data_IF_660678197537
#
_entry.id   IF_660678197537
#
_cell.length_a   1.000
_cell.length_b   1.000
_cell.length_c   1.000
_cell.angle_alpha   90.00
_cell.angle_beta   90.00
_cell.angle_gamma   90.00
#
_symmetry.space_group_name_H-M   'P 1'
#
loop_
_entity.id
_entity.type
_entity.pdbx_description
1 polymer ?
#
# COMPACT_ATOMS: atom_id res chain seq x y z
N UNK A 1 10.17 19.11 -12.19
CA UNK A 1 10.81 17.93 -12.04
C UNK A 1 11.41 17.92 -10.33
N UNK A 2 11.50 17.01 -9.56
CA UNK A 2 11.99 17.25 -8.12
C UNK A 2 13.68 17.23 -8.24
N UNK A 3 14.32 18.22 -6.83
CA UNK A 3 15.78 17.91 -7.11
C UNK A 3 15.97 17.34 -5.44
N UNK A 4 16.94 16.70 -5.39
CA UNK A 4 17.13 16.20 -3.69
C UNK A 4 18.89 16.21 -3.61
N UNK A 5 18.98 17.25 -3.05
CA UNK A 5 20.76 17.80 -2.58
C UNK A 5 20.78 17.02 -1.66
N UNK A 6 22.40 16.48 -1.75
CA UNK A 6 22.80 15.48 -0.78
C UNK A 6 24.25 15.80 -0.40
N UNK A 7 24.55 15.92 1.30
CA UNK A 7 25.97 16.73 1.43
C UNK A 7 26.42 15.75 1.67
N UNK A 8 25.97 14.32 2.29
CA UNK A 8 27.03 13.23 2.36
C UNK A 8 28.03 13.54 4.20
N UNK A 9 28.90 12.88 4.16
CA UNK A 9 29.12 12.98 5.68
C UNK A 9 30.05 14.13 5.49
N UNK A 10 31.09 14.61 4.60
CA UNK A 10 31.70 15.75 4.19
C UNK A 10 30.83 17.12 4.43
N UNK A 11 31.23 18.27 5.11
CA UNK A 11 30.02 19.55 5.28
C UNK A 11 30.86 20.61 4.23
N UNK A 12 32.26 20.43 3.98
CA UNK A 12 32.79 21.32 3.29
C UNK A 12 33.05 21.53 1.84
N UNK A 13 32.52 20.39 1.22
CA UNK A 13 32.20 20.55 -0.30
C UNK A 13 30.53 20.68 -0.51
N UNK A 14 30.21 21.48 -2.03
CA UNK A 14 29.22 21.05 -2.55
C UNK A 14 28.21 20.18 -2.46
N UNK A 15 26.97 20.39 -2.20
CA UNK A 15 26.25 19.01 -2.31
C UNK A 15 25.88 18.36 -3.44
N UNK A 16 25.93 17.15 -3.50
CA UNK A 16 25.37 16.33 -5.22
C UNK A 16 24.40 16.72 -5.24
N UNK A 17 23.91 16.94 -6.41
CA UNK A 17 22.04 16.89 -6.45
C UNK A 17 21.77 15.98 -7.58
N UNK A 18 20.47 15.11 -7.07
CA UNK A 18 20.16 14.32 -7.81
C UNK A 18 18.36 14.65 -8.23
N UNK A 19 17.96 13.80 -9.35
CA UNK A 19 16.85 14.26 -10.00
C UNK A 19 15.78 12.77 -9.45
N UNK A 20 14.60 12.92 -8.96
CA UNK A 20 14.06 12.33 -9.04
C UNK A 20 13.33 11.68 -10.46
N UNK A 21 13.02 10.21 -10.80
CA UNK A 21 12.61 9.44 -12.05
C UNK A 21 11.47 8.85 -11.77
N UNK A 22 11.04 8.92 -10.18
CA UNK A 22 10.15 8.43 -10.01
C UNK A 22 9.19 8.96 -8.99
N UNK A 23 8.02 8.93 -9.26
CA UNK A 23 7.26 9.34 -8.08
C UNK A 23 7.41 9.32 -6.45
N UNK A 24 7.32 10.68 -5.49
CA UNK A 24 8.11 10.25 -4.72
C UNK A 24 6.96 10.92 -3.44
N UNK A 25 7.19 10.11 -2.30
CA UNK A 25 6.43 11.09 -1.27
C UNK A 25 6.57 12.40 -1.03
N UNK A 26 5.43 12.85 -0.57
CA UNK A 26 5.71 14.40 -0.27
C UNK A 26 5.68 15.55 -1.60
N UNK A 27 5.56 15.35 -2.50
CA UNK A 27 5.50 16.12 -4.01
C UNK A 27 3.83 15.49 -4.05
N UNK A 28 3.77 17.31 -4.38
CA UNK A 28 1.80 17.77 -4.18
C UNK A 28 1.06 17.09 -5.00
N UNK A 29 1.46 16.57 -6.36
CA UNK A 29 0.98 16.01 -7.40
C UNK A 29 0.65 14.20 -7.03
N UNK A 30 1.82 14.20 -5.99
CA UNK A 30 1.94 12.08 -6.16
C UNK A 30 0.92 11.75 -5.61
N UNK A 31 0.33 11.88 -4.81
CA UNK A 31 -1.23 11.10 -4.32
C UNK A 31 -2.10 11.31 -5.33
N UNK A 32 -2.51 12.45 -5.97
CA UNK A 32 -3.22 12.25 -7.06
C UNK A 32 -2.90 11.35 -8.35
N UNK A 33 -2.02 11.51 -8.23
CA UNK A 33 -1.47 10.48 -9.67
C UNK A 33 -1.17 8.65 -9.06
N UNK A 34 -0.84 8.80 -7.76
CA UNK A 34 -1.20 7.19 -7.65
C UNK A 34 -2.47 6.75 -7.17
N UNK A 35 -2.94 7.68 -6.86
CA UNK A 35 -4.38 6.92 -6.33
C UNK A 35 -5.43 6.83 -7.83
N UNK A 36 -5.21 7.76 -8.95
CA UNK A 36 -5.70 8.03 -10.36
C UNK A 36 -5.03 6.39 -11.08
N UNK A 37 -4.22 5.83 -10.88
CA UNK A 37 -3.56 4.79 -11.83
C UNK A 37 -3.91 3.21 -10.94
N UNK A 38 -3.76 3.41 -9.69
CA UNK A 38 -4.32 2.26 -8.58
C UNK A 38 -5.95 2.33 -8.73
N UNK A 39 -6.95 3.27 -8.57
CA UNK A 39 -8.22 3.37 -9.37
C UNK A 39 -8.14 2.72 -10.46
N UNK A 40 -7.64 2.87 -11.71
CA UNK A 40 -7.69 2.64 -13.02
C UNK A 40 -7.17 1.30 -12.90
N UNK A 41 -6.57 0.51 -12.71
CA UNK A 41 -6.09 -1.08 -12.28
C UNK A 41 -6.90 -1.66 -11.84
N UNK A 42 -7.90 -1.18 -10.61
CA UNK A 42 -8.61 -1.55 -9.96
C UNK A 42 -10.13 -1.87 -11.19
N UNK A 43 -10.32 -1.13 -11.66
CA UNK A 43 -11.08 -1.22 -12.78
C UNK A 43 -10.94 -2.04 -13.76
N UNK A 44 -9.87 -2.34 -14.06
CA UNK A 44 -9.67 -3.37 -15.42
C UNK A 44 -9.53 -4.30 -14.92
N UNK A 45 -9.72 -4.75 -13.62
CA UNK A 45 -9.55 -6.13 -13.05
C UNK A 45 -10.92 -6.03 -12.28
N UNK A 46 -12.20 -5.64 -12.49
CA UNK A 46 -12.98 -5.98 -11.98
C UNK A 46 -14.29 -6.68 -12.01
N UNK A 47 -14.39 -7.16 -13.36
CA UNK A 47 -15.15 -8.63 -13.76
C UNK A 47 -14.68 -9.72 -13.07
N UNK A 48 -13.46 -9.97 -12.07
CA UNK A 48 -12.82 -11.22 -11.79
C UNK A 48 -12.93 -10.63 -10.23
N UNK A 49 -12.45 -9.47 -9.90
CA UNK A 49 -12.24 -8.79 -8.51
C UNK A 49 -12.93 -7.75 -8.04
N UNK A 50 -14.61 -7.70 -8.03
CA UNK A 50 -15.17 -6.22 -7.94
C UNK A 50 -14.98 -5.91 -6.48
N UNK A 51 -14.69 -6.76 -5.24
CA UNK A 51 -14.51 -6.53 -4.19
C UNK A 51 -13.08 -5.73 -3.68
N UNK A 52 -12.17 -6.19 -4.53
CA UNK A 52 -10.65 -5.34 -4.89
C UNK A 52 -10.76 -4.33 -5.12
N UNK A 53 -11.99 -4.53 -6.33
CA UNK A 53 -11.91 -2.92 -6.79
C UNK A 53 -12.58 -1.90 -5.89
N UNK A 54 -13.39 -2.59 -5.43
CA UNK A 54 -14.10 -1.19 -4.44
C UNK A 54 -13.22 -0.85 -3.35
N UNK A 55 -12.33 -2.43 -2.51
CA UNK A 55 -11.77 -1.87 -1.74
C UNK A 55 -10.69 -0.19 -1.92
N UNK A 56 -9.89 -0.80 -3.51
CA UNK A 56 -8.29 -0.09 -3.78
C UNK A 56 -9.08 1.27 -3.74
N UNK A 57 -10.82 1.57 -4.50
CA UNK A 57 -11.41 2.83 -4.64
C UNK A 57 -11.44 3.60 -3.37
N UNK A 58 -12.30 2.96 -1.97
CA UNK A 58 -12.69 3.53 -0.90
C UNK A 58 -11.85 3.43 0.22
N UNK A 59 -10.27 2.59 0.44
CA UNK A 59 -9.72 2.55 1.44
C UNK A 59 -8.56 2.22 1.01
N UNK A 60 -7.95 3.02 -0.04
CA UNK A 60 -6.58 3.46 -0.12
C UNK A 60 -6.39 5.00 0.74
N UNK A 61 -5.05 5.46 1.44
CA UNK A 61 -4.60 6.34 1.72
C UNK A 61 -3.44 6.55 1.08
N UNK A 62 -3.61 7.34 -0.14
CA UNK A 62 -1.98 7.59 -0.57
C UNK A 62 -0.98 5.95 -0.50
N UNK A 63 -0.74 5.15 0.19
CA UNK A 63 0.32 3.79 0.07
C UNK A 63 0.00 2.95 0.67
N UNK A 64 -1.23 2.96 1.86
CA UNK A 64 -1.71 2.67 2.80
C UNK A 64 -3.25 1.70 2.33
N UNK A 65 -3.34 0.95 1.91
CA UNK A 65 -4.52 -0.12 1.70
C UNK A 65 -5.37 -0.71 3.61
N UNK A 66 -6.40 -0.08 4.06
CA UNK A 66 -6.71 -0.06 5.36
C UNK A 66 -8.38 -0.54 5.26
N UNK A 67 -8.50 -2.20 5.08
CA UNK A 67 -9.80 -2.43 5.43
C UNK A 67 -10.58 -3.38 6.50
N UNK A 68 -11.99 -3.18 6.92
CA UNK A 68 -12.56 -3.96 7.82
C UNK A 68 -13.32 -4.93 7.36
N UNK A 69 -13.22 -6.14 7.75
CA UNK A 69 -14.66 -7.11 7.15
C UNK A 69 -15.07 -7.69 8.32
N UNK A 70 -16.29 -8.47 8.22
CA UNK A 70 -16.87 -9.17 9.11
C UNK A 70 -16.19 -10.67 9.54
N UNK A 71 -15.29 -11.01 8.70
CA UNK A 71 -15.02 -12.78 9.20
C UNK A 71 -13.35 -12.51 8.69
N UNK A 72 -12.59 -13.43 9.28
CA UNK A 72 -11.40 -13.53 8.95
C UNK A 72 -11.46 -14.38 7.35
N UNK A 73 -12.60 -15.16 6.59
CA UNK A 73 -12.75 -15.78 5.24
C UNK A 73 -12.93 -14.22 4.44
N UNK A 74 -13.47 -13.84 4.83
CA UNK A 74 -13.38 -12.54 3.70
C UNK A 74 -12.33 -11.82 3.71
N UNK A 75 -11.67 -11.43 4.89
CA UNK A 75 -10.34 -10.75 5.29
C UNK A 75 -9.49 -11.55 4.19
N UNK A 76 -9.09 -12.85 4.39
CA UNK A 76 -8.32 -13.76 3.66
C UNK A 76 -8.33 -13.73 2.25
N UNK A 77 -9.48 -14.12 1.74
CA UNK A 77 -10.24 -13.67 0.23
C UNK A 77 -9.58 -12.12 -0.23
N UNK A 78 -10.01 -10.59 0.80
CA UNK A 78 -9.99 -10.25 -0.08
C UNK A 78 -8.25 -9.41 -0.37
N UNK A 79 -7.57 -9.93 0.83
CA UNK A 79 -5.92 -10.11 0.96
C UNK A 79 -5.06 -10.26 -0.35
N UNK A 80 -5.98 -11.68 -0.63
CA UNK A 80 -5.58 -12.58 -1.75
C UNK A 80 -5.81 -11.99 -3.46
N UNK A 81 -7.02 -11.54 -3.06
CA UNK A 81 -7.26 -10.97 -4.46
C UNK A 81 -6.80 -9.21 -5.04
N UNK A 82 -6.71 -8.57 -3.78
CA UNK A 82 -6.07 -7.17 -3.62
C UNK A 82 -4.69 -7.49 -3.87
N UNK A 83 -3.50 -8.68 -3.07
CA UNK A 83 -2.64 -8.62 -3.43
C UNK A 83 -2.26 -8.61 -5.45
N UNK A 84 -3.53 -9.86 -5.69
CA UNK A 84 -3.75 -10.19 -6.86
C UNK A 84 -3.40 -8.87 -8.32
N UNK A 85 -4.87 -8.30 -7.84
CA UNK A 85 -4.82 -6.63 -8.94
C UNK A 85 -3.67 -6.13 -8.36
N UNK A 86 -3.22 -5.67 -7.51
CA UNK A 86 -2.10 -4.63 -7.08
C UNK A 86 -0.85 -5.58 -8.16
N UNK A 87 -0.29 -6.79 -8.07
CA UNK A 87 0.52 -7.09 -9.05
C UNK A 87 0.22 -7.49 -10.49
N UNK A 88 -1.05 -7.14 -11.07
CA UNK A 88 -1.41 -6.55 -12.59
C UNK A 88 -1.33 -5.56 -13.18
N UNK A 89 -0.92 -4.73 -11.95
CA UNK A 89 -0.82 -3.09 -12.21
C UNK A 89 0.85 -3.06 -11.95
N UNK A 90 1.61 -3.77 -11.44
CA UNK A 90 2.86 -3.93 -11.36
C UNK A 90 3.30 -3.17 -10.32
N UNK A 91 2.28 -3.00 -8.85
CA UNK A 91 2.70 -2.81 -7.35
C UNK A 91 2.33 -4.11 -6.93
N UNK A 92 3.90 -4.10 -5.81
CA UNK A 92 3.78 -4.72 -5.26
C UNK A 92 3.38 -4.63 -3.49
N UNK A 93 2.39 -5.46 -3.33
CA UNK A 93 2.03 -4.79 -1.52
C UNK A 93 2.92 -5.52 -0.67
N UNK A 94 4.03 -4.66 0.01
CA UNK A 94 5.40 -4.73 0.58
C UNK A 94 4.30 -6.09 1.71
N UNK A 95 3.52 -5.71 2.46
CA UNK A 95 2.85 -5.90 3.87
C UNK A 95 1.63 -6.15 4.47
N UNK A 96 0.90 -7.18 4.73
CA UNK A 96 -0.27 -7.24 5.32
C UNK A 96 0.33 -7.35 6.91
N UNK A 97 -1.15 -6.20 8.03
CA UNK A 97 -1.16 -6.32 8.73
C UNK A 97 -2.54 -6.43 9.28
N UNK A 98 -3.22 -7.52 10.43
CA UNK A 98 -3.94 -7.85 10.91
C UNK A 98 -4.06 -8.09 12.23
N UNK A 99 -5.54 -7.83 12.97
CA UNK A 99 -5.70 -8.10 14.51
C UNK A 99 -6.59 -9.45 14.86
N UNK A 100 -6.47 -10.19 13.67
CA UNK A 100 -7.19 -11.42 13.51
C UNK A 100 -6.29 -12.18 13.68
N UNK A 101 -5.47 -13.01 14.76
CA UNK A 101 -4.50 -14.03 15.61
C UNK A 101 -4.93 -15.70 14.05
N UNK A 102 -5.52 -15.58 13.81
CA UNK A 102 -6.06 -17.14 13.13
C UNK A 102 -5.11 -16.46 11.49
N UNK A 103 -5.36 -15.43 11.05
CA UNK A 103 -4.71 -14.67 9.76
C UNK A 103 -3.38 -14.34 9.64
N UNK A 104 -3.02 -13.32 11.51
CA UNK A 104 -1.85 -13.51 11.49
C UNK A 104 -0.44 -14.11 11.48
N UNK A 105 -1.43 -15.47 12.03
CA UNK A 105 -0.14 -16.69 11.93
C UNK A 105 0.05 -17.45 10.60
N UNK A 106 -1.14 -17.42 9.46
CA UNK A 106 -0.85 -17.56 7.78
C UNK A 106 0.13 -16.42 7.31
N UNK A 107 -0.22 -15.00 8.00
CA UNK A 107 0.25 -14.04 7.46
C UNK A 107 2.28 -14.19 7.52
N UNK A 108 1.84 -14.71 8.63
CA UNK A 108 4.12 -14.30 9.73
C UNK A 108 4.64 -15.54 8.77
N UNK A 109 4.22 -16.78 8.15
CA UNK A 109 4.73 -17.75 7.28
C UNK A 109 5.32 -17.15 6.56
N UNK A 110 4.83 -16.21 5.84
CA UNK A 110 5.18 -15.76 4.39
C UNK A 110 6.62 -14.43 4.66
N UNK A 111 5.96 -14.03 5.46
CA UNK A 111 6.94 -12.68 5.44
C UNK A 111 8.47 -12.79 6.82
N UNK A 112 9.41 -12.95 6.77
CA UNK A 112 10.40 -13.16 7.77
C UNK A 112 10.74 -11.90 8.39
N UNK A 113 9.93 -10.69 8.66
CA UNK A 113 10.07 -9.73 9.37
C UNK A 113 8.74 -9.27 10.01
N UNK A 114 9.33 -8.83 11.42
CA UNK A 114 7.84 -8.64 12.60
C UNK A 114 6.88 -7.91 12.20
N UNK A 115 5.51 -8.54 11.98
CA UNK A 115 4.38 -8.20 12.13
C UNK A 115 4.38 -7.00 13.30
N UNK A 116 4.82 -5.33 12.97
CA UNK A 116 4.11 -4.81 12.95
C UNK A 116 2.17 -4.56 13.49
N UNK A 117 2.24 -4.52 14.52
CA UNK A 117 0.83 -4.72 15.33
C UNK A 117 0.33 -3.41 14.95
N UNK A 118 -1.02 -2.90 14.49
CA UNK A 118 -1.32 -2.02 14.26
C UNK A 118 -3.05 -2.14 14.74
N UNK A 119 -3.33 -1.81 15.63
CA UNK A 119 -4.01 -1.72 16.44
C UNK A 119 -5.37 -0.54 15.91
N UNK A 120 -6.98 -1.18 15.20
CA UNK A 120 -7.65 -0.07 14.86
C UNK A 120 -8.76 -0.57 16.13
N UNK A 121 -8.78 1.02 16.87
CA UNK A 121 -10.41 0.69 17.69
C UNK A 121 -11.88 0.87 16.77
N UNK A 122 -12.35 0.13 17.48
CA UNK A 122 -14.08 0.74 16.50
C UNK A 122 -14.46 1.61 17.31
N UNK A 123 -14.61 2.34 16.60
CA UNK A 123 -15.62 3.81 17.69
C UNK A 123 -17.22 3.65 17.44
N UNK A 124 -17.40 3.11 18.57
CA UNK A 124 -19.32 3.09 18.42
C UNK A 124 -20.07 4.55 18.16
N UNK A 125 -20.50 4.46 17.46
CA UNK A 125 -21.31 5.66 16.97
C UNK A 125 -22.67 5.36 17.21
#
# INVERSE_FOLDING_TARGET
>A
MQLFPWRGADRDCEPRVYTMTSLIFGASLSPTSAIYVLNRNAETNSDEYSNAELAVKRNHHVNNLIHSTVSVSEATKLIDDDTIVHARGDFDIRRWATDALKLKESLSTESSADAATLSLHKTQI
#
